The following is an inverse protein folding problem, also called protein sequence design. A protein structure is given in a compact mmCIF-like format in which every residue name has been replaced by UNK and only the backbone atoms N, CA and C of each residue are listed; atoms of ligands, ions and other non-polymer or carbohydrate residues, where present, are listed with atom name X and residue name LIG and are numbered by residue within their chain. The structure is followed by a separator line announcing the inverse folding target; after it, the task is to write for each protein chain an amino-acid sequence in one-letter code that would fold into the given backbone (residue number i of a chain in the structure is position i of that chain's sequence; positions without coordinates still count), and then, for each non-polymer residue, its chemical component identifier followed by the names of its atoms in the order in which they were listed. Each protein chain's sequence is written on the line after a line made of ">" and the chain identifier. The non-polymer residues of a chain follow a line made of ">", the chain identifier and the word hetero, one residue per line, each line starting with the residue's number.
data_IF_419856893501
#
_entry.id   IF_419856893501
#
_cell.length_a   1.000
_cell.length_b   1.000
_cell.length_c   1.000
_cell.angle_alpha   90.00
_cell.angle_beta   90.00
_cell.angle_gamma   90.00
#
_symmetry.space_group_name_H-M   'P 1'
#
loop_
_entity.id
_entity.type
_entity.pdbx_description
1 polymer ?
#
# COMPACT_ATOMS: atom_id res chain seq x y z
N UNK A 1 -70.72 70.47 11.52
CA UNK A 1 -70.12 69.64 12.83
C UNK A 1 -69.24 68.89 12.14
N UNK A 2 -68.20 68.38 12.72
CA UNK A 2 -67.24 67.73 12.04
C UNK A 2 -67.03 66.29 12.54
N UNK A 3 -67.55 65.38 11.57
CA UNK A 3 -67.05 64.28 11.55
C UNK A 3 -65.90 63.43 11.84
N UNK A 4 -66.28 62.50 13.05
CA UNK A 4 -64.82 61.91 14.36
C UNK A 4 -64.78 60.48 12.98
N UNK A 5 -64.04 60.56 12.46
CA UNK A 5 -62.97 59.41 12.04
C UNK A 5 -62.17 58.68 13.38
N UNK A 6 -62.45 57.13 13.63
CA UNK A 6 -61.53 56.65 14.43
C UNK A 6 -60.86 56.85 14.24
N UNK A 7 -59.34 56.87 15.23
CA UNK A 7 -58.24 57.01 15.01
C UNK A 7 -57.45 55.23 15.39
N UNK A 8 -56.56 54.81 14.12
CA UNK A 8 -56.49 53.30 13.64
C UNK A 8 -55.10 53.46 14.95
N UNK A 9 -55.28 52.93 16.54
CA UNK A 9 -54.49 52.82 17.02
C UNK A 9 -54.03 51.60 17.63
N UNK A 10 -53.89 50.66 16.38
CA UNK A 10 -53.78 48.99 16.17
C UNK A 10 -52.75 48.47 15.14
N UNK A 11 -52.02 49.48 14.42
CA UNK A 11 -51.12 49.26 13.49
C UNK A 11 -49.45 48.67 14.25
N UNK A 12 -49.38 49.52 15.48
CA UNK A 12 -47.96 49.08 15.86
C UNK A 12 -48.10 47.62 16.34
N UNK A 13 -49.22 47.53 17.22
CA UNK A 13 -49.69 46.27 17.83
C UNK A 13 -49.57 45.18 16.91
N UNK A 14 -49.92 45.08 15.55
CA UNK A 14 -49.96 43.90 14.36
C UNK A 14 -48.38 44.05 14.11
N UNK A 15 -47.61 45.13 14.08
CA UNK A 15 -46.42 45.32 13.53
C UNK A 15 -45.36 44.38 14.24
N UNK A 16 -45.84 45.03 15.65
CA UNK A 16 -44.73 43.90 17.13
C UNK A 16 -45.09 42.56 16.78
N UNK A 17 -46.28 42.02 16.82
CA UNK A 17 -46.89 40.33 16.42
C UNK A 17 -46.04 40.02 15.61
N UNK A 18 -45.71 40.51 14.22
CA UNK A 18 -45.23 40.52 13.43
C UNK A 18 -43.87 39.79 13.25
N UNK A 19 -42.69 40.95 13.87
CA UNK A 19 -41.53 41.00 14.23
C UNK A 19 -41.26 40.17 15.16
N UNK A 20 -42.00 39.67 16.73
CA UNK A 20 -41.80 38.76 17.39
C UNK A 20 -42.22 37.25 16.58
N UNK A 21 -43.42 36.99 15.63
CA UNK A 21 -43.38 35.78 15.35
C UNK A 21 -42.11 35.58 13.85
N UNK A 22 -41.73 36.75 13.50
CA UNK A 22 -40.53 36.51 12.66
C UNK A 22 -39.54 36.19 13.27
N UNK A 23 -39.00 36.89 14.67
CA UNK A 23 -38.28 36.05 15.35
C UNK A 23 -38.13 34.65 15.41
N UNK A 24 -38.98 34.59 15.83
CA UNK A 24 -39.52 32.82 16.65
C UNK A 24 -39.00 31.55 15.55
N UNK A 25 -39.99 32.18 14.49
CA UNK A 25 -39.07 31.54 13.27
C UNK A 25 -38.37 31.53 12.63
N UNK A 26 -37.06 32.54 13.45
CA UNK A 26 -35.54 32.71 12.71
C UNK A 26 -34.84 32.24 13.41
N UNK A 27 -34.85 32.03 14.71
CA UNK A 27 -34.36 31.15 15.86
C UNK A 27 -35.19 29.46 15.36
N UNK A 28 -36.50 29.57 15.17
CA UNK A 28 -36.54 27.93 14.90
C UNK A 28 -36.03 27.33 13.80
N UNK A 29 -35.60 28.20 12.76
CA UNK A 29 -35.11 28.06 11.76
C UNK A 29 -33.49 27.50 11.96
N UNK A 30 -33.03 28.19 12.54
CA UNK A 30 -31.51 28.48 13.22
C UNK A 30 -31.68 27.09 14.37
N UNK A 31 -32.05 27.15 15.00
CA UNK A 31 -32.00 25.60 15.87
C UNK A 31 -32.38 24.40 14.84
N UNK A 32 -33.39 24.77 13.78
CA UNK A 32 -33.84 23.31 12.94
C UNK A 32 -32.31 23.16 12.28
N UNK A 33 -31.49 24.40 11.70
CA UNK A 33 -30.58 24.14 10.49
C UNK A 33 -29.15 23.70 11.51
N UNK A 34 -29.20 23.95 12.95
CA UNK A 34 -28.32 23.66 13.85
C UNK A 34 -28.55 21.99 14.35
N UNK A 35 -30.05 21.59 14.22
CA UNK A 35 -29.93 19.97 14.94
C UNK A 35 -29.37 19.73 13.39
N UNK A 36 -30.47 19.67 12.22
CA UNK A 36 -29.61 18.85 11.35
C UNK A 36 -28.26 18.88 10.50
N UNK A 37 -27.54 19.67 11.23
CA UNK A 37 -26.42 19.78 11.21
C UNK A 37 -25.45 19.09 12.32
N UNK A 38 -25.62 19.25 13.70
CA UNK A 38 -25.30 18.04 14.29
C UNK A 38 -26.06 16.88 14.20
N UNK A 39 -27.05 15.73 13.87
CA UNK A 39 -27.68 14.75 13.16
C UNK A 39 -26.45 14.60 11.86
N UNK A 40 -25.85 15.64 11.35
CA UNK A 40 -25.13 15.43 10.03
C UNK A 40 -23.58 14.64 10.40
N UNK A 41 -23.27 15.65 11.22
CA UNK A 41 -22.21 15.42 12.19
C UNK A 41 -22.14 14.50 12.53
N UNK A 42 -23.18 13.65 13.34
CA UNK A 42 -23.16 12.75 14.10
C UNK A 42 -23.38 11.39 13.31
N UNK A 43 -24.28 11.66 12.16
CA UNK A 43 -24.15 10.49 11.28
C UNK A 43 -22.88 10.07 10.90
N UNK A 44 -22.05 11.29 10.17
CA UNK A 44 -20.78 10.96 9.92
C UNK A 44 -19.78 10.41 11.08
N UNK A 45 -20.13 10.76 12.13
CA UNK A 45 -19.31 10.46 13.15
C UNK A 45 -19.40 9.08 13.48
N UNK A 46 -20.80 8.60 13.24
CA UNK A 46 -20.95 6.97 14.06
C UNK A 46 -20.93 6.50 12.86
N UNK A 47 -20.96 6.83 11.68
CA UNK A 47 -20.92 5.82 10.56
C UNK A 47 -19.27 5.64 10.47
N UNK A 48 -18.29 6.79 10.60
CA UNK A 48 -17.06 6.59 11.08
C UNK A 48 -16.53 6.06 11.78
N UNK A 49 -17.20 5.95 13.19
CA UNK A 49 -16.96 5.48 14.71
C UNK A 49 -17.63 3.96 14.29
N UNK A 50 -18.72 3.15 13.83
CA UNK A 50 -18.72 2.03 13.67
C UNK A 50 -18.25 1.55 12.77
N UNK A 51 -17.58 1.89 11.60
CA UNK A 51 -16.38 1.37 10.53
C UNK A 51 -15.26 0.79 11.96
N UNK A 52 -15.04 1.28 12.91
CA UNK A 52 -13.64 0.80 13.58
C UNK A 52 -13.86 -0.47 14.47
N UNK A 53 -14.69 -1.25 14.41
CA UNK A 53 -14.06 -2.31 15.31
C UNK A 53 -14.65 -3.61 14.75
N UNK A 54 -14.09 -4.88 13.99
CA UNK A 54 -12.94 -5.40 14.13
C UNK A 54 -12.82 -6.71 13.57
N UNK A 55 -12.15 -7.35 12.76
CA UNK A 55 -10.50 -6.93 12.70
C UNK A 55 -10.00 -6.78 11.78
N UNK A 56 -8.56 -5.98 11.58
CA UNK A 56 -7.75 -5.78 10.83
C UNK A 56 -6.96 -7.26 10.93
N UNK A 57 -6.62 -7.84 9.29
CA UNK A 57 -5.59 -8.35 9.50
C UNK A 57 -4.49 -8.05 9.57
N UNK A 58 -3.60 -8.56 10.31
CA UNK A 58 -2.50 -7.49 10.79
C UNK A 58 -2.22 -7.62 12.09
N UNK A 59 -1.08 -6.55 12.23
CA UNK A 59 -1.27 -5.76 13.51
C UNK A 59 -1.29 -4.50 12.85
N UNK A 60 -2.55 -3.61 14.70
CA UNK A 60 -3.10 -2.06 14.55
C UNK A 60 -2.00 -1.18 14.38
N UNK A 61 -1.92 -0.09 13.75
CA UNK A 61 -1.53 0.88 13.32
C UNK A 61 -0.26 1.34 14.45
N UNK A 62 -0.30 1.43 15.58
CA UNK A 62 0.10 1.87 17.30
C UNK A 62 1.27 0.59 17.12
N UNK A 63 1.08 -0.15 16.62
CA UNK A 63 2.19 -1.57 17.12
C UNK A 63 3.12 -1.79 15.79
N UNK A 64 3.99 -1.55 15.94
CA UNK A 64 5.18 -2.24 15.16
C UNK A 64 6.42 -2.99 15.42
N UNK A 65 6.97 -3.83 14.91
CA UNK A 65 8.30 -5.02 15.20
C UNK A 65 9.19 -4.20 14.94
N UNK A 66 9.49 -3.23 14.11
CA UNK A 66 10.29 -2.17 13.71
C UNK A 66 10.20 -0.75 14.57
N UNK A 67 9.46 -1.02 15.00
CA UNK A 67 9.31 0.57 16.30
C UNK A 67 10.97 0.85 16.82
N UNK A 68 11.94 0.20 16.82
CA UNK A 68 12.99 0.50 17.40
C UNK A 68 14.16 0.45 15.83
N UNK A 69 13.54 -0.05 14.28
CA UNK A 69 14.56 0.58 13.17
C UNK A 69 15.46 1.86 13.11
N UNK A 70 15.51 2.52 14.15
CA UNK A 70 16.75 3.61 13.77
C UNK A 70 17.04 3.42 15.20
N UNK A 71 17.39 2.17 16.42
CA UNK A 71 18.26 2.12 17.64
C UNK A 71 19.54 1.33 17.28
N UNK A 72 20.34 1.75 16.50
CA UNK A 72 21.52 1.07 15.90
C UNK A 72 22.43 0.62 17.41
N UNK A 73 22.38 1.09 18.70
CA UNK A 73 23.04 -0.12 19.65
C UNK A 73 22.42 -1.48 19.84
N UNK A 74 21.45 -1.60 19.18
CA UNK A 74 20.92 -2.98 19.13
C UNK A 74 21.70 -4.27 18.32
N UNK A 75 22.27 -3.51 17.44
CA UNK A 75 22.73 -4.60 16.19
C UNK A 75 24.06 -5.29 16.28
N UNK A 76 24.63 -4.81 17.66
CA UNK A 76 26.07 -5.75 17.90
C UNK A 76 26.17 -6.94 18.96
N UNK A 77 25.67 -7.94 18.93
CA UNK A 77 26.07 -8.99 19.57
C UNK A 77 26.02 -10.09 18.45
N UNK A 78 27.51 -10.00 18.26
CA UNK A 78 28.24 -11.02 18.10
C UNK A 78 27.42 -12.71 18.18
N UNK A 79 26.65 -13.62 17.37
CA UNK A 79 26.38 -14.40 18.01
C UNK A 79 24.72 -15.08 17.79
N UNK A 80 24.13 -13.36 17.44
CA UNK A 80 22.53 -13.50 17.99
C UNK A 80 22.15 -14.35 16.51
N UNK A 81 20.88 -15.13 16.96
CA UNK A 81 20.57 -15.90 15.72
C UNK A 81 19.50 -15.19 14.80
N UNK A 82 19.48 -15.51 13.43
CA UNK A 82 18.75 -14.64 12.50
C UNK A 82 17.33 -15.12 12.46
N UNK A 83 16.47 -14.30 12.26
CA UNK A 83 15.28 -14.27 12.54
C UNK A 83 14.21 -13.68 11.76
N UNK A 84 13.07 -13.84 11.14
CA UNK A 84 11.79 -12.67 10.74
C UNK A 84 11.71 -11.50 12.44
N UNK A 85 12.21 -10.40 11.62
CA UNK A 85 11.94 -9.30 12.76
C UNK A 85 10.83 -8.88 12.31
N UNK A 86 10.53 -9.09 11.44
CA UNK A 86 9.29 -8.39 11.24
C UNK A 86 8.28 -9.01 9.54
N UNK A 87 6.98 -9.05 9.46
CA UNK A 87 6.61 -9.31 8.25
C UNK A 87 5.30 -8.67 7.59
N UNK A 88 5.69 -8.32 6.79
CA UNK A 88 4.99 -7.32 5.97
C UNK A 88 4.05 -8.30 4.54
N UNK A 89 2.80 -7.76 4.12
CA UNK A 89 2.24 -7.88 2.58
C UNK A 89 2.05 -6.55 2.38
N UNK A 90 1.75 -6.75 0.98
CA UNK A 90 1.18 -5.16 0.13
C UNK A 90 0.20 -5.33 -0.65
N UNK A 91 -1.10 -5.84 0.19
CA UNK A 91 -2.41 -6.21 -0.74
C UNK A 91 -2.58 -5.48 -2.04
N UNK A 92 -2.55 -4.27 -1.91
CA UNK A 92 -2.67 -3.53 -3.24
C UNK A 92 -1.15 -3.16 -3.60
N UNK A 93 -0.45 -3.21 -5.18
CA UNK A 93 0.50 -3.08 -5.54
C UNK A 93 0.82 -1.91 -5.48
N UNK A 94 1.80 -1.07 -4.97
CA UNK A 94 2.42 0.37 -5.21
C UNK A 94 1.76 0.87 -3.75
N UNK A 95 1.02 0.62 -3.05
CA UNK A 95 0.13 1.08 -1.83
C UNK A 95 0.85 0.89 -0.56
N UNK A 96 0.40 1.37 0.55
CA UNK A 96 1.19 0.99 1.84
C UNK A 96 1.26 -0.84 2.52
N UNK A 97 1.70 -1.21 3.00
CA UNK A 97 2.01 -2.08 3.46
C UNK A 97 1.27 -2.73 4.66
N UNK A 98 0.91 -3.15 5.09
CA UNK A 98 0.52 -3.86 6.26
C UNK A 98 1.48 -5.32 7.11
N UNK A 99 1.95 -4.81 8.43
CA UNK A 99 2.64 -5.54 8.68
C UNK A 99 1.69 -6.59 9.95
N UNK A 100 2.39 -7.79 9.15
CA UNK A 100 1.29 -9.15 10.09
C UNK A 100 2.52 -10.00 10.93
N UNK A 101 1.63 -10.72 11.63
CA UNK A 101 2.18 -11.49 12.68
C UNK A 101 2.72 -12.75 12.26
N UNK A 102 1.88 -13.11 10.92
CA UNK A 102 1.75 -14.65 10.16
C UNK A 102 1.22 -14.25 8.97
N UNK A 103 2.00 -14.94 7.53
CA UNK A 103 1.53 -14.92 6.55
C UNK A 103 1.48 -16.66 6.11
N UNK A 104 0.06 -17.38 5.59
CA UNK A 104 0.47 -18.50 4.86
C UNK A 104 1.59 -18.29 3.56
N UNK A 105 1.89 -19.59 3.05
CA UNK A 105 2.82 -19.14 1.40
C UNK A 105 2.30 -20.25 0.64
N UNK A 106 2.18 -19.26 -0.54
CA UNK A 106 1.11 -19.35 -1.31
C UNK A 106 2.18 -19.44 -2.59
N UNK A 107 2.12 -20.20 -4.13
CA UNK A 107 2.99 -20.44 -4.94
C UNK A 107 3.42 -18.64 -5.80
N UNK A 108 2.53 -17.73 -5.76
CA UNK A 108 2.46 -16.28 -5.53
C UNK A 108 3.50 -15.55 -4.94
N UNK A 109 4.00 -16.03 -3.65
CA UNK A 109 4.06 -15.68 -1.94
C UNK A 109 3.41 -15.31 -0.84
N UNK A 110 3.18 -14.32 -0.46
CA UNK A 110 2.74 -14.45 0.73
C UNK A 110 1.06 -14.06 0.76
N UNK A 111 0.41 -14.71 1.60
CA UNK A 111 -1.25 -14.66 1.42
C UNK A 111 -1.53 -13.28 1.51
N UNK A 112 -2.36 -12.87 0.38
CA UNK A 112 -3.24 -11.51 0.52
C UNK A 112 -1.52 -10.46 -0.16
N UNK A 113 -0.54 -10.59 -0.43
CA UNK A 113 0.65 -9.95 -1.06
C UNK A 113 0.38 -9.45 -2.47
N UNK A 114 0.12 -8.33 -2.87
CA UNK A 114 0.23 -7.96 -4.26
C UNK A 114 -0.74 -8.83 -5.24
N UNK A 115 -2.12 -9.16 -4.40
CA UNK A 115 -3.59 -9.57 -5.17
C UNK A 115 -3.83 -8.74 -5.77
N UNK A 116 -3.98 -7.48 -5.68
CA UNK A 116 -4.46 -6.46 -6.38
C UNK A 116 -3.40 -5.12 -6.99
N UNK A 117 -3.91 -4.28 -7.95
CA UNK A 117 -3.19 -3.34 -8.22
C UNK A 117 -3.92 -2.43 -8.95
N UNK A 118 -3.40 -1.31 -8.92
CA UNK A 118 -3.95 -0.02 -9.59
C UNK A 118 -3.34 0.18 -11.07
N UNK A 119 -4.00 0.36 -11.77
CA UNK A 119 -3.26 0.52 -13.94
C UNK A 119 -3.98 2.21 -13.84
N UNK A 120 -3.09 2.95 -14.50
CA UNK A 120 -3.66 4.03 -15.47
C UNK A 120 -3.68 4.21 -16.75
N UNK A 121 -4.53 4.14 -17.23
CA UNK A 121 -5.10 4.61 -18.78
C UNK A 121 -4.64 5.80 -19.59
N UNK A 122 -3.82 5.72 -20.40
CA UNK A 122 -3.55 7.25 -21.08
C UNK A 122 -4.31 7.65 -22.06
N UNK A 123 -5.09 8.97 -22.03
CA UNK A 123 -6.27 9.29 -22.85
C UNK A 123 -5.71 8.62 -24.59
N UNK A 124 -6.90 8.01 -24.91
CA UNK A 124 -6.50 7.79 -26.63
C UNK A 124 -5.74 6.11 -26.94
N UNK A 125 -5.37 5.37 -25.59
CA UNK A 125 -4.43 4.58 -26.02
C UNK A 125 -5.66 2.98 -25.43
N UNK A 126 -6.70 3.34 -24.93
CA UNK A 126 -7.28 2.51 -24.09
C UNK A 126 -6.49 0.91 -23.85
N UNK A 127 -5.09 1.29 -23.77
CA UNK A 127 -4.48 0.54 -22.84
C UNK A 127 -3.87 0.71 -21.38
N UNK A 128 -4.41 -0.13 -20.38
CA UNK A 128 -4.21 -0.37 -19.12
C UNK A 128 -2.54 -0.64 -18.71
N UNK A 129 -1.73 0.46 -17.90
CA UNK A 129 -0.55 -0.13 -17.18
C UNK A 129 -0.66 0.17 -15.86
N UNK A 130 0.61 -0.56 -15.46
CA UNK A 130 0.36 -0.28 -13.93
C UNK A 130 0.81 0.92 -13.16
N UNK A 131 0.03 1.51 -12.17
CA UNK A 131 0.41 2.47 -11.69
C UNK A 131 1.56 2.43 -10.65
N UNK A 132 2.43 3.03 -10.14
CA UNK A 132 3.39 2.65 -9.50
C UNK A 132 3.89 4.06 -8.50
N UNK A 133 4.62 4.11 -7.74
CA UNK A 133 5.01 5.41 -7.10
C UNK A 133 5.87 6.30 -7.82
N UNK A 134 6.35 5.73 -8.36
CA UNK A 134 7.41 6.57 -9.59
C UNK A 134 6.88 7.40 -10.64
N UNK A 135 5.57 7.09 -10.59
CA UNK A 135 4.25 7.88 -11.52
C UNK A 135 3.44 8.34 -10.24
N UNK A 136 3.07 7.77 -9.04
CA UNK A 136 2.34 8.79 -8.14
C UNK A 136 2.42 8.15 -7.17
N UNK A 137 3.49 8.99 -6.84
CA UNK A 137 4.11 8.64 -5.22
C UNK A 137 3.20 8.73 -4.22
N UNK A 138 1.98 9.66 -4.11
CA UNK A 138 1.39 9.52 -2.90
C UNK A 138 0.40 8.13 -3.08
N UNK A 139 0.78 6.96 -3.74
CA UNK A 139 0.09 5.79 -3.46
C UNK A 139 0.61 5.15 -2.21
N UNK A 140 1.57 5.42 -2.09
CA UNK A 140 2.28 5.42 -0.76
C UNK A 140 1.33 5.43 0.57
N UNK A 141 0.63 6.68 0.49
CA UNK A 141 -0.53 7.46 1.70
C UNK A 141 -1.71 6.35 1.62
N UNK A 142 -2.00 5.35 0.52
CA UNK A 142 -3.66 4.54 0.82
C UNK A 142 -2.87 3.43 1.82
N UNK A 143 -3.93 3.53 2.61
CA UNK A 143 -3.68 2.01 3.60
C UNK A 143 -5.02 1.14 3.31
N UNK A 144 -4.50 0.13 3.26
CA UNK A 144 -5.77 -1.42 3.35
C UNK A 144 -5.75 -2.38 4.66
N UNK A 145 -7.01 -2.32 4.72
CA UNK A 145 -7.34 -3.75 5.88
C UNK A 145 -8.00 -4.58 4.98
N UNK A 146 -7.65 -5.69 5.58
CA UNK A 146 -8.42 -6.53 5.63
C UNK A 146 -9.14 -7.48 5.97
N UNK A 147 -10.44 -8.13 5.95
CA UNK A 147 -11.36 -9.03 6.71
C UNK A 147 -11.18 -10.01 5.91
N UNK A 148 -10.72 -11.23 6.16
CA UNK A 148 -11.17 -12.34 5.18
C UNK A 148 -12.50 -13.45 5.44
N UNK A 149 -13.27 -13.15 6.77
CA UNK A 149 -14.42 -13.45 6.94
C UNK A 149 -15.52 -12.88 6.24
N UNK A 150 -15.39 -12.01 5.79
CA UNK A 150 -16.12 -11.47 4.55
C UNK A 150 -15.67 -11.16 3.34
N UNK A 151 -14.36 -11.46 3.38
CA UNK A 151 -13.86 -11.60 1.57
C UNK A 151 -13.79 -10.07 1.34
N UNK A 152 -13.62 -9.20 2.35
CA UNK A 152 -13.27 -7.57 2.33
C UNK A 152 -12.03 -7.35 2.25
N UNK A 153 -11.46 -6.23 1.45
CA UNK A 153 -10.60 -5.36 1.23
C UNK A 153 -10.96 -4.33 1.48
N UNK A 154 -10.74 -3.61 2.57
CA UNK A 154 -11.25 -1.53 2.68
C UNK A 154 -9.92 -0.93 2.30
N UNK A 155 -10.00 -0.05 1.34
CA UNK A 155 -8.86 0.73 0.96
C UNK A 155 -9.11 2.44 1.41
N UNK A 156 -8.06 2.49 2.29
CA UNK A 156 -8.37 4.07 2.50
C UNK A 156 -7.63 4.98 2.41
N UNK A 157 -7.91 6.49 1.95
CA UNK A 157 -6.79 7.35 1.08
C UNK A 157 -7.17 9.10 1.85
N UNK A 158 -6.04 9.36 1.77
CA UNK A 158 -6.23 11.06 2.30
C UNK A 158 -7.05 11.75 1.69
N UNK A 159 -8.01 12.61 2.54
CA UNK A 159 -9.48 13.21 1.74
C UNK A 159 -9.37 14.47 2.40
N UNK A 160 -10.19 15.80 2.16
CA UNK A 160 -10.01 17.20 2.27
C UNK A 160 -11.83 16.88 3.59
N UNK A 161 -11.51 17.14 4.66
CA UNK A 161 -12.97 17.42 5.21
C UNK A 161 -13.79 18.16 4.41
N UNK A 162 -15.01 18.05 4.80
CA UNK A 162 -16.24 19.04 4.38
C UNK A 162 -16.01 19.94 5.81
N UNK A 163 -16.50 21.49 5.22
CA UNK A 163 -16.03 22.57 6.39
C UNK A 163 -16.66 22.37 7.93
N UNK A 164 -17.87 21.44 7.79
CA UNK A 164 -18.12 21.10 9.11
C UNK A 164 -17.33 20.19 9.82
N UNK A 165 -16.48 19.34 8.99
CA UNK A 165 -16.07 18.12 9.60
C UNK A 165 -14.36 18.60 10.26
N UNK A 166 -13.94 19.69 9.56
CA UNK A 166 -13.13 20.36 9.49
C UNK A 166 -12.62 21.18 10.80
N UNK A 167 -13.63 21.57 11.36
CA UNK A 167 -13.84 21.75 12.71
C UNK A 167 -13.76 20.89 13.97
N UNK A 168 -13.32 19.94 13.66
CA UNK A 168 -13.17 18.54 14.31
C UNK A 168 -11.68 17.74 14.14
N UNK A 169 -11.56 17.63 13.04
CA UNK A 169 -9.95 17.03 12.24
C UNK A 169 -9.32 18.26 11.80
N UNK A 170 -8.05 17.98 12.65
CA UNK A 170 -7.13 18.69 12.24
C UNK A 170 -6.42 18.29 11.04
N UNK A 171 -5.77 19.29 10.36
CA UNK A 171 -5.50 19.41 9.18
C UNK A 171 -4.56 18.23 8.23
N UNK A 172 -4.78 16.95 8.38
CA UNK A 172 -4.46 15.76 7.76
C UNK A 172 -4.55 14.57 7.97
N UNK A 173 -5.45 14.41 8.74
CA UNK A 173 -5.85 12.96 9.34
C UNK A 173 -7.36 12.59 8.73
N UNK A 174 -8.53 13.36 8.43
CA UNK A 174 -9.37 12.62 7.42
C UNK A 174 -8.64 11.97 6.30
N UNK A 175 -9.99 10.51 6.12
CA UNK A 175 -9.43 9.98 5.32
C UNK A 175 -10.79 8.98 5.34
N UNK A 176 -11.19 8.67 3.84
CA UNK A 176 -12.48 8.76 3.04
C UNK A 176 -11.84 6.68 2.55
N UNK A 177 -13.20 5.95 2.50
CA UNK A 177 -12.50 4.65 2.26
C UNK A 177 -13.68 4.15 1.39
N UNK A 178 -13.41 2.83 0.65
CA UNK A 178 -14.29 2.29 0.18
C UNK A 178 -13.55 0.97 0.01
N UNK A 179 -14.93 -0.25 -0.31
CA UNK A 179 -14.34 -1.60 -0.27
C UNK A 179 -14.53 -2.53 -1.32
N UNK A 180 -13.57 -3.54 -1.62
CA UNK A 180 -13.43 -4.41 -2.75
C UNK A 180 -13.95 -5.79 -1.76
N UNK A 181 -13.49 -6.83 -2.98
CA UNK A 181 -13.59 -8.18 -3.04
C UNK A 181 -12.06 -8.62 -2.65
N UNK A 182 -11.64 -9.23 -1.18
CA UNK A 182 -10.61 -9.29 -0.82
C UNK A 182 -9.42 -10.20 -2.26
N UNK A 183 -10.43 -11.48 -2.08
CA UNK A 183 -10.22 -12.42 -3.41
C UNK A 183 -11.26 -12.75 -4.51
N UNK A 184 -11.35 -12.04 -5.88
CA UNK A 184 -12.04 -12.20 -6.55
C UNK A 184 -12.61 -13.72 -7.24
N UNK A 185 -11.47 -14.61 -7.06
CA UNK A 185 -11.68 -15.71 -7.48
C UNK A 185 -12.72 -17.26 -6.79
N UNK A 186 -12.56 -16.45 -5.36
CA UNK A 186 -13.48 -17.11 -4.57
C UNK A 186 -14.94 -16.76 -4.42
N UNK A 187 -15.22 -15.88 -5.83
CA UNK A 187 -16.80 -15.22 -5.91
C UNK A 187 -17.63 -16.07 -6.44
N UNK A 188 -18.89 -16.27 -5.96
CA UNK A 188 -19.53 -17.05 -7.15
C UNK A 188 -20.16 -16.56 -8.08
N UNK A 189 -20.58 -17.16 -9.24
CA UNK A 189 -20.55 -16.72 -10.62
C UNK A 189 -21.06 -15.36 -10.94
N UNK A 190 -22.21 -15.37 -10.34
CA UNK A 190 -23.05 -14.25 -10.53
C UNK A 190 -22.55 -12.85 -9.90
N UNK A 191 -21.87 -12.94 -9.09
CA UNK A 191 -20.86 -11.79 -8.20
C UNK A 191 -19.62 -11.77 -9.48
N UNK A 192 -19.29 -12.60 -10.01
CA UNK A 192 -18.01 -12.64 -10.25
C UNK A 192 -18.11 -11.75 -11.73
N UNK A 193 -19.28 -12.46 -12.46
CA UNK A 193 -19.24 -11.87 -13.77
C UNK A 193 -19.46 -10.10 -14.01
N UNK A 194 -19.72 -9.13 -12.80
CA UNK A 194 -19.99 -7.91 -12.89
C UNK A 194 -18.40 -7.04 -13.50
N UNK A 195 -17.68 -8.13 -13.28
CA UNK A 195 -16.10 -8.26 -13.23
C UNK A 195 -15.56 -8.71 -14.59
N UNK A 196 -15.27 -7.52 -15.31
CA UNK A 196 -14.81 -8.30 -16.66
C UNK A 196 -13.56 -8.41 -16.69
N UNK A 197 -12.81 -10.09 -17.78
CA UNK A 197 -11.20 -10.00 -17.50
C UNK A 197 -11.17 -9.06 -18.32
N UNK A 198 -9.39 -8.27 -17.93
CA UNK A 198 -8.99 -6.88 -18.58
C UNK A 198 -7.92 -7.37 -18.90
N UNK A 199 -7.09 -7.08 -20.36
CA UNK A 199 -5.55 -7.09 -20.30
C UNK A 199 -5.32 -5.95 -19.70
N UNK A 200 -3.97 -6.17 -18.94
CA UNK A 200 -3.54 -4.82 -18.19
C UNK A 200 -1.56 -5.41 -18.46
N UNK A 201 -0.77 -4.21 -18.57
CA UNK A 201 0.59 -4.18 -18.80
C UNK A 201 1.45 -3.89 -17.34
N UNK A 202 2.30 -4.97 -16.65
CA UNK A 202 3.67 -5.05 -16.44
C UNK A 202 4.47 -4.72 -16.92
N UNK A 203 5.34 -3.96 -16.74
CA UNK A 203 6.56 -3.71 -17.29
C UNK A 203 6.86 -4.23 -18.44
N UNK A 204 6.12 -4.03 -19.75
CA UNK A 204 5.73 -4.40 -20.94
C UNK A 204 5.58 -5.71 -20.70
N UNK A 205 5.24 -6.82 -19.78
CA UNK A 205 4.75 -7.57 -20.16
C UNK A 205 3.20 -7.60 -19.20
N UNK A 206 2.58 -8.12 -21.01
CA UNK A 206 0.78 -8.86 -20.87
C UNK A 206 0.73 -9.34 -19.68
N UNK A 207 -0.29 -9.24 -18.65
CA UNK A 207 -1.09 -9.65 -17.85
C UNK A 207 -2.80 -9.75 -17.72
N UNK A 208 -3.53 -10.17 -17.30
CA UNK A 208 -4.72 -9.85 -17.13
C UNK A 208 -5.14 -10.04 -15.47
N UNK A 209 -6.70 -8.82 -15.73
CA UNK A 209 -7.42 -9.30 -13.76
C UNK A 209 -8.51 -8.59 -14.20
N UNK A 210 -9.38 -9.29 -12.83
CA UNK A 210 -10.81 -8.92 -12.80
C UNK A 210 -10.60 -7.36 -12.74
N UNK A 211 -11.63 -6.71 -13.79
CA UNK A 211 -11.63 -5.23 -13.88
C UNK A 211 -12.87 -4.86 -12.39
N UNK A 212 -11.97 -3.85 -11.10
CA UNK A 212 -12.58 -4.05 -10.15
C UNK A 212 -12.70 -1.74 -9.94
N UNK A 213 -12.82 -1.58 -11.17
CA UNK A 213 -12.56 -0.01 -11.26
C UNK A 213 -13.83 0.79 -10.90
N UNK A 214 -15.35 0.08 -11.47
CA UNK A 214 -16.41 0.56 -10.90
C UNK A 214 -16.44 1.11 -9.16
N UNK A 215 -15.61 0.19 -8.42
CA UNK A 215 -15.67 0.54 -7.02
C UNK A 215 -14.96 1.77 -6.75
N UNK A 216 -14.08 2.39 -7.76
CA UNK A 216 -12.76 3.57 -7.43
C UNK A 216 -13.72 4.74 -7.19
N UNK A 217 -14.23 5.99 -6.11
CA UNK A 217 -14.09 6.95 -5.68
C UNK A 217 -13.60 7.82 -6.68
N UNK A 218 -14.24 8.63 -7.61
CA UNK A 218 -13.46 9.88 -8.40
C UNK A 218 -12.62 10.88 -7.60
N UNK A 219 -13.07 11.25 -6.42
CA UNK A 219 -12.24 11.76 -5.47
C UNK A 219 -10.63 11.50 -5.32
N UNK A 220 -10.54 9.75 -5.28
CA UNK A 220 -9.35 9.05 -5.04
C UNK A 220 -8.49 9.26 -6.06
N UNK A 221 -9.11 9.43 -7.54
CA UNK A 221 -8.49 9.69 -8.71
C UNK A 221 -7.82 11.27 -9.02
N UNK A 222 -8.91 12.00 -8.37
CA UNK A 222 -8.47 13.55 -8.20
C UNK A 222 -7.33 13.71 -7.36
N UNK A 223 -6.95 12.83 -6.33
CA UNK A 223 -6.14 13.05 -5.00
C UNK A 223 -5.17 12.62 -4.98
N UNK A 224 -5.10 11.25 -5.65
CA UNK A 224 -3.87 10.34 -5.28
C UNK A 224 -3.07 10.17 -6.84
N UNK A 225 -4.11 10.29 -7.89
CA UNK A 225 -3.83 9.97 -9.25
C UNK A 225 -3.80 10.85 -9.95
N UNK A 226 -3.72 12.54 -9.66
CA UNK A 226 -3.83 13.61 -10.40
C UNK A 226 -2.06 13.95 -11.40
N UNK A 227 -2.08 13.86 -12.12
CA UNK A 227 -0.38 14.38 -12.51
C UNK A 227 -0.75 15.55 -13.69
N UNK A 228 0.45 16.96 -12.80
CA UNK A 228 0.23 18.13 -13.25
C UNK A 228 -0.93 18.22 -14.18
N UNK A 229 -1.94 18.11 -13.78
CA UNK A 229 -2.90 18.69 -14.27
C UNK A 229 -3.52 17.64 -15.69
N UNK A 230 -3.07 16.68 -15.95
CA UNK A 230 -3.83 15.63 -16.97
C UNK A 230 -4.42 14.79 -16.21
N UNK A 231 -5.81 14.72 -16.58
CA UNK A 231 -6.33 13.91 -15.67
C UNK A 231 -5.90 12.23 -16.83
N UNK A 232 -6.05 11.42 -16.15
CA UNK A 232 -5.28 9.71 -16.56
C UNK A 232 -6.51 9.03 -15.85
N UNK A 233 -6.75 8.32 -16.85
CA UNK A 233 -8.07 7.21 -15.98
C UNK A 233 -7.71 6.33 -14.93
N UNK A 234 -7.84 5.53 -14.25
CA UNK A 234 -7.35 5.28 -12.97
C UNK A 234 -8.41 3.76 -12.92
N UNK A 235 -7.94 2.36 -13.08
CA UNK A 235 -8.57 1.44 -12.63
C UNK A 235 -7.87 0.56 -12.00
N UNK A 236 -8.40 -0.13 -11.20
CA UNK A 236 -8.20 -1.18 -9.99
C UNK A 236 -8.26 -2.92 -10.16
N UNK A 237 -7.67 -3.90 -10.45
CA UNK A 237 -7.15 -5.22 -10.99
C UNK A 237 -6.99 -5.93 -9.90
N UNK A 238 -7.82 -7.18 -9.62
CA UNK A 238 -7.31 -8.13 -8.96
C UNK A 238 -6.81 -9.83 -9.69
N UNK A 239 -6.41 -10.19 -9.70
CA UNK A 239 -5.37 -11.30 -10.19
C UNK A 239 -6.80 -12.50 -10.55
N UNK A 240 -6.38 -13.29 -11.35
CA UNK A 240 -7.04 -14.07 -11.97
C UNK A 240 -6.05 -15.53 -12.10
N UNK A 241 -6.64 -16.15 -11.06
CA UNK A 241 -5.92 -17.73 -10.77
C UNK A 241 -6.17 -18.48 -11.89
N UNK A 242 -5.23 -18.83 -12.44
CA UNK A 242 -4.30 -19.57 -13.54
C UNK A 242 -3.98 -19.14 -14.74
N UNK A 243 -3.93 -17.66 -14.54
CA UNK A 243 -3.29 -17.14 -15.90
C UNK A 243 -2.75 -15.44 -14.66
N UNK A 244 -2.39 -16.12 -13.74
CA UNK A 244 -0.87 -15.23 -12.98
C UNK A 244 0.37 -15.00 -14.50
N UNK A 245 0.78 -14.21 -14.17
CA UNK A 245 2.49 -13.90 -15.30
C UNK A 245 3.42 -14.88 -14.58
N UNK A 246 3.94 -15.08 -15.79
CA UNK A 246 5.56 -15.98 -14.74
C UNK A 246 7.25 -14.92 -14.39
N UNK A 247 7.71 -15.98 -14.40
CA UNK A 247 8.89 -14.67 -14.20
C UNK A 247 9.82 -14.95 -15.39
N UNK A 248 9.26 -15.87 -16.39
CA UNK A 248 10.02 -16.14 -17.79
C UNK A 248 11.54 -17.12 -17.47
N UNK A 249 12.46 -16.95 -18.18
CA UNK A 249 13.55 -17.59 -17.86
C UNK A 249 14.62 -16.71 -17.29
N UNK A 250 13.99 -15.77 -16.25
CA UNK A 250 14.96 -15.04 -14.98
C UNK A 250 14.58 -15.45 -13.65
N UNK A 251 14.37 -16.28 -13.82
CA UNK A 251 14.43 -17.15 -12.23
C UNK A 251 14.63 -18.68 -12.25
N UNK A 252 13.87 -19.39 -11.02
CA UNK A 252 14.90 -20.59 -10.99
C UNK A 252 13.60 -20.98 -11.99
N UNK A 253 14.24 -22.62 -12.68
CA UNK A 253 13.21 -23.21 -13.52
C UNK A 253 12.24 -24.27 -13.08
N UNK A 254 11.49 -24.73 -13.65
CA UNK A 254 10.58 -26.14 -12.94
C UNK A 254 11.59 -27.11 -12.83
N UNK A 255 12.41 -27.38 -12.76
CA UNK A 255 13.46 -28.34 -12.47
C UNK A 255 14.03 -28.38 -10.78
N UNK A 256 14.01 -26.66 -10.69
CA UNK A 256 14.33 -26.48 -9.68
C UNK A 256 13.58 -26.26 -8.29
N UNK A 257 12.33 -25.85 -8.58
CA UNK A 257 11.36 -25.33 -8.22
C UNK A 257 10.18 -27.09 -7.80
N UNK A 258 10.23 -27.56 -8.79
CA UNK A 258 8.73 -29.11 -8.83
C UNK A 258 7.69 -28.22 -9.13
N UNK A 259 8.01 -26.73 -9.90
CA UNK A 259 6.50 -25.89 -10.30
C UNK A 259 6.79 -24.59 -11.39
N UNK A 260 6.09 -24.11 -12.35
CA UNK A 260 6.13 -23.32 -12.37
C UNK A 260 6.48 -21.79 -11.80
N UNK A 261 6.84 -21.06 -12.06
CA UNK A 261 7.29 -19.91 -11.23
C UNK A 261 5.92 -18.42 -12.17
N UNK A 262 5.31 -18.60 -11.44
CA UNK A 262 4.11 -17.89 -11.55
C UNK A 262 4.02 -16.57 -10.19
N UNK A 263 3.78 -15.40 -10.29
CA UNK A 263 4.08 -14.47 -10.09
C UNK A 263 2.63 -13.38 -10.05
N UNK A 264 1.60 -13.14 -9.06
CA UNK A 264 0.58 -12.21 -9.16
C UNK A 264 0.76 -10.61 -9.88
N UNK A 265 0.68 -9.60 -9.03
CA UNK A 265 0.84 -8.53 -9.59
C UNK A 265 2.25 -8.24 -9.09
N UNK A 266 3.05 -8.93 -8.39
CA UNK A 266 4.16 -8.43 -7.91
C UNK A 266 5.54 -8.10 -9.20
N UNK A 267 6.14 -7.51 -9.26
CA UNK A 267 7.43 -6.69 -10.21
C UNK A 267 8.07 -7.91 -10.85
N UNK A 268 8.86 -8.39 -9.99
CA UNK A 268 9.63 -9.64 -10.24
C UNK A 268 9.33 -10.95 -9.80
N UNK A 269 9.67 -10.67 -8.06
CA UNK A 269 9.81 -11.94 -7.51
C UNK A 269 8.72 -12.27 -6.17
N UNK A 270 7.96 -13.49 -5.66
CA UNK A 270 7.12 -13.54 -5.45
C UNK A 270 7.16 -12.99 -3.53
N UNK A 271 8.60 -13.07 -3.04
CA UNK A 271 8.95 -12.51 -1.75
C UNK A 271 10.52 -11.62 -2.02
N UNK A 272 10.08 -10.15 -1.23
CA UNK A 272 11.40 -10.19 -0.93
C UNK A 272 11.83 -9.86 0.47
N UNK A 273 12.98 -9.96 0.80
CA UNK A 273 13.76 -10.02 1.82
C UNK A 273 15.12 -9.27 2.55
N UNK A 274 15.00 -8.21 3.14
CA UNK A 274 16.13 -7.09 3.49
C UNK A 274 16.46 -7.57 4.89
N UNK A 275 17.87 -7.30 5.17
CA UNK A 275 18.35 -6.90 6.59
C UNK A 275 18.44 -6.03 7.44
N UNK A 276 17.77 -5.63 8.37
CA UNK A 276 17.40 -4.27 8.99
C UNK A 276 18.90 -3.85 9.53
N UNK A 277 19.66 -4.38 9.84
CA UNK A 277 21.25 -4.25 10.16
C UNK A 277 21.79 -3.33 8.57
N UNK A 278 21.45 -3.88 7.35
CA UNK A 278 22.07 -3.59 6.14
C UNK A 278 21.22 -1.98 5.62
N UNK A 279 19.83 -1.64 6.60
CA UNK A 279 19.41 -0.33 6.46
C UNK A 279 20.27 0.00 7.21
N UNK A 280 20.06 -0.30 8.17
CA UNK A 280 20.95 1.17 9.11
C UNK A 280 22.19 1.29 9.26
N UNK A 281 22.92 0.31 8.38
CA UNK A 281 24.40 0.87 7.98
C UNK A 281 24.11 1.79 6.51
N UNK A 282 23.34 1.91 6.05
CA UNK A 282 23.09 2.20 4.76
C UNK A 282 22.58 3.81 4.84
N UNK A 283 21.70 3.64 6.07
CA UNK A 283 21.07 5.12 6.17
C UNK A 283 21.99 6.26 6.85
N UNK A 284 22.86 5.51 8.01
CA UNK A 284 23.96 6.81 8.27
C UNK A 284 24.87 7.10 6.57
N UNK A 285 24.78 6.95 5.69
CA UNK A 285 25.29 6.95 4.20
C UNK A 285 24.52 8.52 3.76
N UNK A 286 22.92 8.32 4.02
CA UNK A 286 22.20 9.25 3.29
C UNK A 286 21.82 9.90 4.41
N UNK A 287 21.60 10.09 5.81
CA UNK A 287 21.25 10.40 6.67
C UNK A 287 21.16 12.23 6.73
N UNK A 288 21.98 12.92 6.23
CA UNK A 288 22.03 14.38 5.65
C UNK A 288 20.83 14.66 5.21
N UNK A 289 20.36 13.72 3.79
CA UNK A 289 19.48 14.18 2.83
C UNK A 289 18.03 13.82 3.54
N UNK A 290 17.98 12.26 4.44
CA UNK A 290 17.10 11.58 4.56
C UNK A 290 17.29 11.15 6.10
N UNK A 291 16.97 11.83 6.79
CA UNK A 291 17.44 11.82 8.49
C UNK A 291 17.22 9.95 9.22
N UNK A 292 16.18 9.99 8.79
CA UNK A 292 15.51 8.38 8.97
C UNK A 292 15.19 7.86 8.23
N UNK A 293 15.88 7.14 7.33
CA UNK A 293 15.83 6.05 6.11
C UNK A 293 14.71 4.88 6.50
N UNK A 294 13.72 4.65 6.81
CA UNK A 294 12.87 3.54 7.23
C UNK A 294 13.11 2.76 6.22
N UNK A 295 13.21 1.63 6.71
CA UNK A 295 12.94 -0.02 6.20
C UNK A 295 11.58 -0.13 5.07
N UNK A 296 10.72 0.52 5.37
CA UNK A 296 9.79 0.55 4.57
C UNK A 296 9.84 1.18 3.10
N UNK A 297 10.87 1.74 2.51
CA UNK A 297 10.81 2.53 1.82
C UNK A 297 11.16 1.47 0.59
N UNK A 298 12.00 0.21 1.13
CA UNK A 298 12.26 -0.69 0.12
C UNK A 298 11.40 -1.86 0.12
N UNK A 299 10.21 -1.95 0.72
CA UNK A 299 9.03 -2.81 0.12
C UNK A 299 9.19 -4.06 0.33
N UNK A 300 10.12 -4.62 2.04
CA UNK A 300 10.59 -6.41 1.81
C UNK A 300 8.90 -6.58 2.46
N UNK A 301 8.87 -7.84 2.19
CA UNK A 301 8.24 -8.76 2.70
C UNK A 301 8.87 -9.17 4.18
N UNK A 302 10.03 -9.42 4.11
CA UNK A 302 10.47 -10.34 5.22
C UNK A 302 11.74 -8.88 5.70
N UNK A 303 12.00 -8.65 6.98
CA UNK A 303 12.79 -8.00 7.46
C UNK A 303 13.41 -8.89 8.45
N UNK A 304 14.77 -8.97 8.02
CA UNK A 304 15.53 -9.98 9.03
C UNK A 304 16.35 -8.87 9.92
N UNK A 305 16.57 -9.91 11.41
CA UNK A 305 17.06 -9.16 12.51
C UNK A 305 18.27 -10.32 12.83
N UNK A 306 18.81 -9.93 13.91
CA UNK A 306 20.19 -10.48 14.31
C UNK A 306 21.24 -10.94 13.32
N UNK A 307 21.22 -10.65 11.99
CA UNK A 307 22.31 -10.79 10.71
C UNK A 307 23.19 -9.36 11.10
N UNK A 308 24.45 -9.62 10.54
CA UNK A 308 25.35 -8.90 10.10
C UNK A 308 24.58 -7.73 9.23
N UNK A 309 25.21 -6.63 9.04
CA UNK A 309 24.80 -5.65 7.77
C UNK A 309 25.09 -6.35 5.85
N UNK A 310 24.42 -6.15 5.31
CA UNK A 310 24.68 -7.12 4.06
C UNK A 310 24.75 -8.29 3.81
N UNK A 311 24.94 -9.10 5.15
CA UNK A 311 24.91 -10.61 5.21
C UNK A 311 23.92 -11.77 4.20
N UNK A 312 22.81 -11.08 3.93
CA UNK A 312 21.48 -11.35 3.02
C UNK A 312 22.44 -11.62 1.39
N UNK A 313 23.42 -10.81 1.03
CA UNK A 313 23.93 -10.70 -0.33
C UNK A 313 24.37 -11.60 -1.02
N UNK A 314 24.53 -12.56 -0.25
CA UNK A 314 25.13 -14.10 -0.70
C UNK A 314 24.30 -14.98 -0.51
N UNK A 315 23.12 -14.94 0.32
CA UNK A 315 22.19 -16.75 0.35
C UNK A 315 21.48 -16.78 -0.54
N UNK A 316 21.74 -18.11 -0.86
CA UNK A 316 21.48 -18.79 -2.02
C UNK A 316 20.27 -19.77 -1.47
N UNK A 317 20.23 -20.39 -0.69
CA UNK A 317 19.08 -21.18 -0.18
C UNK A 317 18.79 -20.81 1.27
N UNK A 318 17.87 -20.54 2.06
CA UNK A 318 17.72 -20.26 2.98
C UNK A 318 16.36 -21.35 3.46
N UNK A 319 16.40 -21.66 5.10
CA UNK A 319 15.09 -22.57 5.97
C UNK A 319 14.92 -21.28 6.60
N UNK A 320 13.82 -21.06 6.62
CA UNK A 320 12.85 -20.03 7.61
C UNK A 320 11.62 -21.01 8.19
N UNK A 321 11.33 -20.87 10.01
CA UNK A 321 10.96 -21.97 10.31
C UNK A 321 10.82 -23.64 9.82
N UNK A 322 9.96 -24.22 9.18
CA UNK A 322 9.95 -25.28 8.57
C UNK A 322 10.66 -25.49 7.74
N UNK A 323 10.29 -24.53 6.62
CA UNK A 323 10.09 -24.28 5.23
C UNK A 323 11.36 -24.05 4.43
N UNK A 324 12.05 -24.35 3.22
CA UNK A 324 12.81 -24.41 2.68
C UNK A 324 12.24 -23.23 1.58
N UNK A 325 13.33 -22.12 0.49
CA UNK A 325 13.08 -21.25 0.25
C UNK A 325 14.69 -20.80 -0.87
N UNK A 326 14.13 -20.59 -2.13
CA UNK A 326 15.80 -19.97 -2.94
C UNK A 326 15.60 -18.62 -2.96
N UNK A 327 16.67 -18.34 -2.71
CA UNK A 327 17.01 -17.11 -2.83
C UNK A 327 17.68 -16.49 -4.03
N UNK A 328 16.75 -15.84 -4.90
CA UNK A 328 17.06 -15.74 -6.24
C UNK A 328 17.87 -14.98 -7.30
N UNK A 329 18.43 -13.91 -7.02
CA UNK A 329 18.61 -12.86 -7.07
C UNK A 329 19.19 -11.42 -5.81
N UNK A 330 19.90 -10.70 -6.12
CA UNK A 330 20.01 -9.28 -5.48
C UNK A 330 18.91 -8.78 -5.77
N UNK A 331 18.39 -7.94 -5.06
CA UNK A 331 16.90 -6.82 -5.47
C UNK A 331 17.15 -5.41 -5.97
N UNK A 332 17.85 -4.72 -7.33
CA UNK A 332 18.13 -3.69 -7.57
C UNK A 332 16.93 -2.55 -7.56
N UNK A 333 17.42 -2.01 -7.31
CA UNK A 333 16.32 -0.65 -7.03
C UNK A 333 16.37 0.58 -7.72
N UNK A 334 14.94 0.74 -8.01
CA UNK A 334 14.50 1.78 -8.71
C UNK A 334 13.95 3.04 -8.26
N UNK A 335 13.84 3.99 -8.30
CA UNK A 335 13.55 5.43 -7.52
C UNK A 335 12.11 5.41 -6.50
N UNK A 336 11.28 4.62 -6.45
CA UNK A 336 10.68 4.01 -5.35
C UNK A 336 11.22 4.10 -3.90
N UNK A 337 11.67 3.90 -3.45
CA UNK A 337 12.50 4.41 -2.43
C UNK A 337 12.81 5.58 -1.86
N UNK A 338 12.87 6.73 -2.85
CA UNK A 338 13.05 8.41 -2.64
C UNK A 338 11.37 8.78 -2.12
N UNK A 339 10.58 8.15 -2.19
CA UNK A 339 8.78 8.16 -1.92
C UNK A 339 9.44 8.28 -0.13
N UNK A 340 8.44 8.98 0.67
CA UNK A 340 7.99 8.68 2.05
C UNK A 340 6.85 7.82 2.70
N UNK A 341 7.41 6.83 3.01
CA UNK A 341 6.45 5.77 3.23
C UNK A 341 5.12 6.36 3.89
N UNK A 342 5.21 7.24 4.65
CA UNK A 342 3.79 7.91 5.41
C UNK A 342 3.34 9.39 4.25
N UNK A 343 3.99 10.17 3.95
CA UNK A 343 3.51 11.18 3.35
C UNK A 343 3.50 11.28 1.60
N UNK A 344 4.58 10.26 1.39
CA UNK A 344 4.44 10.37 -0.21
C UNK A 344 5.25 10.97 -0.93
N UNK A 345 6.08 11.99 -0.26
CA UNK A 345 6.98 13.27 -0.53
C UNK A 345 8.06 12.32 -0.96
N UNK A 346 8.99 13.24 -1.98
CA UNK A 346 9.49 12.41 -3.18
C UNK A 346 10.79 12.93 -3.01
N UNK A 347 11.99 12.42 -2.69
CA UNK A 347 13.29 12.83 -2.10
C UNK A 347 13.28 13.09 -4.01
N UNK A 348 14.10 13.99 -3.99
CA UNK A 348 14.41 14.29 -5.79
C UNK A 348 15.68 13.37 -5.89
N UNK A 349 16.68 12.99 -4.82
CA UNK A 349 17.90 12.44 -5.30
C UNK A 349 17.84 11.24 -4.74
N UNK A 350 18.03 11.08 -3.05
CA UNK A 350 18.20 10.12 -2.09
C UNK A 350 16.84 9.03 -2.14
N UNK A 351 17.27 7.59 -1.74
CA UNK A 351 18.16 7.21 -1.69
C UNK A 351 19.02 6.29 -3.15
N UNK A 352 18.28 7.13 -3.84
CA UNK A 352 18.97 6.13 -5.54
C UNK A 352 19.84 6.30 -5.60
N UNK A 353 20.87 7.96 -5.47
CA UNK A 353 22.12 8.28 -5.76
C UNK A 353 23.10 7.32 -5.05
N UNK A 354 22.77 7.00 -3.63
CA UNK A 354 23.71 6.85 -3.12
C UNK A 354 24.04 5.13 -3.42
N UNK A 355 22.35 4.50 -3.41
CA UNK A 355 22.30 3.23 -3.25
C UNK A 355 23.10 2.77 -5.56
N UNK A 356 23.02 3.09 -5.80
CA UNK A 356 23.87 3.04 -7.36
C UNK A 356 25.47 3.27 -6.89
N UNK A 357 25.99 4.39 -6.29
CA UNK A 357 26.97 4.58 -6.01
C UNK A 357 27.91 3.78 -4.84
N UNK A 358 26.83 3.47 -3.94
CA UNK A 358 27.74 2.22 -2.86
C UNK A 358 27.08 1.10 -2.92
N UNK A 359 26.45 0.50 -3.95
CA UNK A 359 25.47 -0.93 -3.76
C UNK A 359 25.44 -1.13 -5.02
N UNK A 360 26.15 -1.20 -6.32
CA UNK A 360 26.14 -1.90 -7.47
C UNK A 360 26.80 -2.70 -7.45
N UNK A 361 26.22 -3.73 -6.88
CA UNK A 361 27.20 -5.43 -6.80
C UNK A 361 26.74 -6.33 -7.94
N UNK A 362 25.95 -6.08 -8.36
CA UNK A 362 25.11 -7.40 -9.15
C UNK A 362 25.45 -7.17 -10.36
N UNK A 363 26.18 -7.45 -11.41
CA UNK A 363 26.84 -7.80 -12.21
C UNK A 363 25.40 -8.06 -13.72
N UNK A 364 24.65 -8.78 -13.02
CA UNK A 364 22.93 -8.35 -13.85
C UNK A 364 22.06 -7.39 -14.06
N UNK A 365 23.01 -6.15 -13.50
CA UNK A 365 21.51 -5.00 -12.91
C UNK A 365 23.32 -3.91 -13.18
N UNK A 366 23.89 -3.83 -14.49
CA UNK A 366 24.66 -2.93 -14.54
C UNK A 366 24.21 -1.12 -14.32
N UNK A 367 24.62 -0.16 -13.20
CA UNK A 367 24.45 1.17 -12.92
C UNK A 367 22.97 1.37 -11.88
N UNK A 368 22.40 0.27 -11.71
CA UNK A 368 21.92 0.33 -10.58
C UNK A 368 22.48 -0.56 -9.28
N UNK A 369 21.51 0.51 -7.97
CA UNK A 369 22.45 -0.29 -6.64
C UNK A 369 21.37 -1.37 -6.20
N UNK A 370 21.98 -2.56 -5.68
CA UNK A 370 20.79 -3.55 -4.97
C UNK A 370 21.12 -2.99 -3.20
N UNK A 371 19.83 -3.21 -2.61
CA UNK A 371 18.98 -3.71 -1.58
C UNK A 371 18.26 -4.80 -1.50
N UNK A 372 18.64 -5.47 -0.67
CA UNK A 372 17.87 -6.83 -0.01
C UNK A 372 17.85 -7.89 -1.60
N UNK A 373 16.77 -9.08 -1.01
CA UNK A 373 17.05 -10.19 -2.12
C UNK A 373 15.26 -10.67 -2.21
N UNK A 374 15.82 -10.56 -4.00
CA UNK A 374 14.27 -11.73 -4.17
C UNK A 374 14.25 -12.94 -3.93
N UNK A 375 13.01 -13.78 -3.26
CA UNK A 375 13.40 -14.90 -3.10
C UNK A 375 11.85 -15.92 -3.09
N UNK A 376 12.06 -17.16 -3.75
CA UNK A 376 10.80 -17.89 -4.17
C UNK A 376 10.58 -19.18 -3.11
N UNK A 377 9.00 -19.41 -2.66
CA UNK A 377 9.11 -20.60 -2.04
C UNK A 377 9.11 -21.52 -2.58
N UNK A 378 9.42 -22.82 -2.41
CA UNK A 378 8.93 -24.47 -3.13
C UNK A 378 7.67 -24.59 -3.08
N UNK A 379 7.09 -25.59 -3.51
CA UNK A 379 5.89 -25.71 -4.02
C UNK A 379 5.61 -27.28 -2.55
N UNK A 380 5.00 -26.25 -0.79
CA UNK A 380 4.40 -26.77 0.21
C UNK A 380 3.21 -25.56 0.49
N UNK A 381 2.51 -26.15 1.38
CA UNK A 381 1.58 -25.35 2.15
C UNK A 381 2.27 -24.99 3.41
N UNK A 382 2.78 -23.83 3.21
CA UNK A 382 4.51 -23.43 4.12
C UNK A 382 3.34 -22.06 5.30
N UNK A 383 4.31 -21.70 6.31
CA UNK A 383 3.72 -20.51 6.45
C UNK A 383 4.96 -20.25 7.35
N UNK A 384 4.84 -18.76 7.95
CA UNK A 384 5.71 -18.05 8.36
C UNK A 384 5.39 -17.05 9.24
N UNK A 385 5.91 -17.04 10.20
CA UNK A 385 5.73 -16.38 11.49
C UNK A 385 6.99 -14.91 11.83
N UNK A 386 6.48 -14.22 12.52
CA UNK A 386 7.59 -13.36 13.15
C UNK A 386 8.07 -14.21 14.36
N UNK A 387 9.53 -14.12 14.14
CA UNK A 387 9.98 -14.70 15.55
C UNK A 387 10.45 -15.94 14.38
N UNK A 388 10.29 -16.31 13.67
CA UNK A 388 11.21 -17.91 13.07
C UNK A 388 12.63 -17.75 12.91
N UNK A 389 13.12 -18.34 12.73
CA UNK A 389 14.40 -18.86 12.71
C UNK A 389 14.47 -18.61 11.31
N UNK A 390 15.76 -18.21 10.98
CA UNK A 390 16.24 -18.41 9.61
C UNK A 390 17.63 -18.87 9.64
N UNK A 391 17.94 -20.10 8.77
CA UNK A 391 18.83 -20.98 8.82
C UNK A 391 19.82 -20.84 7.51
N UNK A 392 20.67 -20.21 7.17
CA UNK A 392 21.15 -20.04 6.28
C UNK A 392 22.10 -21.27 5.50
N UNK A 393 21.56 -22.09 4.46
CA UNK A 393 21.59 -23.33 3.89
C UNK A 393 22.73 -23.77 2.84
N UNK A 394 23.11 -22.66 1.83
CA UNK A 394 23.73 -22.53 1.18
C UNK A 394 24.44 -21.05 0.72
N UNK A 395 25.25 -20.66 0.81
CA UNK A 395 25.71 -19.57 -0.34
C UNK A 395 26.78 -19.02 -1.43
N UNK A 396 26.20 -18.59 -2.64
CA UNK A 396 26.46 -17.70 -3.40
C UNK A 396 27.11 -16.36 -4.29
N UNK A 397 28.14 -16.14 -4.11
CA UNK A 397 28.39 -14.94 -4.38
C UNK A 397 27.44 -14.21 -5.87
N UNK A 398 27.55 -15.09 -6.68
CA UNK A 398 27.36 -15.40 -8.55
C UNK A 398 25.57 -15.74 -8.45
N UNK A 399 24.50 -14.99 -8.26
CA UNK A 399 23.17 -14.82 -7.99
C UNK A 399 23.23 -15.72 -9.73
N UNK A 400 22.71 -16.76 -10.04
CA UNK A 400 22.52 -17.27 -11.23
C UNK A 400 21.33 -16.69 -12.22
N UNK A 401 20.51 -15.80 -11.39
CA UNK A 401 18.79 -15.08 -11.71
C UNK A 401 18.71 -14.29 -12.20
N UNK A 402 18.05 -13.58 -12.15
CA UNK A 402 17.81 -12.12 -11.82
C UNK A 402 18.66 -10.85 -13.02
N UNK A 403 19.88 -12.20 -13.88
CA UNK A 403 20.23 -10.87 -14.95
C UNK A 403 19.87 -10.85 -15.99
N UNK A 404 19.88 -9.40 -16.43
CA UNK A 404 19.24 -8.52 -17.21
C UNK A 404 17.70 -8.17 -17.20
N UNK A 405 17.01 -8.46 -15.35
CA UNK A 405 15.95 -8.00 -15.29
C UNK A 405 16.15 -6.37 -15.71
N UNK A 406 16.44 -5.59 -15.57
CA UNK A 406 16.21 -4.12 -15.96
C UNK A 406 16.31 -4.01 -17.52
N UNK A 407 16.50 -4.18 -18.61
CA UNK A 407 16.81 -4.55 -19.77
C UNK A 407 15.90 -5.15 -19.99
N UNK A 408 14.99 -5.32 -19.45
CA UNK A 408 13.13 -6.39 -20.20
C UNK A 408 12.23 -4.76 -19.47
N UNK A 409 12.73 -4.81 -18.64
CA UNK A 409 11.79 -3.99 -17.31
C UNK A 409 12.14 -2.32 -18.09
N UNK A 410 12.89 -1.88 -18.99
CA UNK A 410 13.24 -0.57 -19.11
C UNK A 410 13.16 -0.67 -21.29
N UNK A 411 14.32 -1.25 -21.18
CA UNK A 411 14.44 -1.74 -22.29
C UNK A 411 13.24 -1.29 -23.82
#
# INVERSE_FOLDING_TARGET
>A
MASHLPRLENLDSISDIYKDHALLINSAVGYAVALFSIVYLCRDYISNSILRKKPTFGFPQTFSNISDEFQYSKDQSAGQEFRVKSLWIYPVKGCRGIEVASSKICHTGLQYDRQLMFASCSPGTNAWVFASQRGFPKMATIHTSIDPSTNTLTISYPSKPSFPASLIYSSGNFRKSFTVPLNANILPANKLAKYLVTEVEIWRQKSVGYDLSAHIPQELKDTIFSKNYTKVDVGLFAVVDGRNRGINHMGPPVEVLGRPNTIGFADFAPIHILGLASVREFNELVKGDIPNLSVRRFRPNIIVGGSPSYDEDDWEMVKIGSDDYHVMSRTPRCKVPNNDPDTGERNRNEPDVTIRGKRNIDPGAPLLGCMGMHMVPFEKDGKIDVGDKIEVKSRTPDHKWGRNLWTQIEG
#
